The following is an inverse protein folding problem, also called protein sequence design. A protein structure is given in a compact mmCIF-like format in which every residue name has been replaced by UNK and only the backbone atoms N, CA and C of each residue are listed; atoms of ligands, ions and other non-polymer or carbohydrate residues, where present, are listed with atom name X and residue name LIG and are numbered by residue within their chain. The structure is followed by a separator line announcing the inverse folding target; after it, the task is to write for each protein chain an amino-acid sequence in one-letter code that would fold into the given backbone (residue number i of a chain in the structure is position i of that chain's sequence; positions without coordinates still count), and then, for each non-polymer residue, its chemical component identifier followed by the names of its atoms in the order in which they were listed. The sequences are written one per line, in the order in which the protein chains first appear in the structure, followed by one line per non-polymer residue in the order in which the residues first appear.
data_IF_968159788028
#
_entry.id   IF_968159788028
#
_cell.length_a   1.000
_cell.length_b   1.000
_cell.length_c   1.000
_cell.angle_alpha   90.00
_cell.angle_beta   90.00
_cell.angle_gamma   90.00
#
_symmetry.space_group_name_H-M   'P 1'
#
loop_
_entity.id
_entity.type
_entity.pdbx_description
1 polymer ?
#
# COMPACT_ATOMS: atom_id res chain seq x y z
N UNK A 1 -51.29 -64.23 15.69
CA UNK A 1 -51.38 -63.25 15.05
C UNK A 1 -50.80 -61.94 16.05
N UNK A 2 -49.83 -61.84 16.66
CA UNK A 2 -48.62 -60.69 16.18
C UNK A 2 -49.39 -59.40 16.08
N UNK A 3 -48.70 -59.07 17.55
CA UNK A 3 -48.92 -57.45 17.64
C UNK A 3 -47.79 -56.97 16.70
N UNK A 4 -48.23 -55.71 16.04
CA UNK A 4 -47.13 -54.87 15.60
C UNK A 4 -46.81 -53.92 16.39
N UNK A 5 -45.77 -54.14 17.11
CA UNK A 5 -45.08 -53.00 17.40
C UNK A 5 -44.46 -52.04 16.58
N UNK A 6 -44.95 -50.89 16.19
CA UNK A 6 -44.15 -50.01 15.40
C UNK A 6 -42.87 -48.97 16.33
N UNK A 7 -42.11 -49.37 15.52
CA UNK A 7 -40.39 -48.76 16.04
C UNK A 7 -40.49 -47.45 16.35
N UNK A 8 -40.57 -46.67 17.12
CA UNK A 8 -40.39 -45.55 17.43
C UNK A 8 -38.92 -44.50 16.81
N UNK A 9 -39.39 -43.99 16.17
CA UNK A 9 -38.67 -43.00 15.18
C UNK A 9 -37.41 -42.28 16.15
N UNK A 10 -36.31 -43.31 16.63
CA UNK A 10 -34.98 -42.42 17.32
C UNK A 10 -34.63 -41.53 16.07
N UNK A 11 -34.86 -40.25 16.33
CA UNK A 11 -34.76 -38.90 16.31
C UNK A 11 -32.80 -38.95 16.70
N UNK A 12 -32.61 -38.90 15.19
CA UNK A 12 -31.20 -38.48 15.28
C UNK A 12 -30.90 -37.02 15.70
N UNK A 13 -30.21 -37.17 16.66
CA UNK A 13 -29.84 -35.99 17.38
C UNK A 13 -28.52 -35.28 16.40
N UNK A 14 -28.51 -34.68 15.64
CA UNK A 14 -27.02 -34.15 14.84
C UNK A 14 -27.13 -32.91 15.88
N UNK A 15 -26.60 -33.23 17.52
CA UNK A 15 -25.98 -32.17 17.85
C UNK A 15 -24.25 -31.69 17.07
N UNK A 16 -24.58 -30.36 16.43
CA UNK A 16 -24.02 -29.81 15.78
C UNK A 16 -22.69 -29.42 17.39
N UNK A 17 -21.84 -30.47 17.71
CA UNK A 17 -20.85 -29.77 18.75
C UNK A 17 -20.30 -28.57 17.89
N UNK A 18 -20.29 -27.49 18.48
CA UNK A 18 -19.72 -26.29 18.39
C UNK A 18 -18.84 -26.25 19.05
N UNK A 19 -17.62 -26.56 18.54
CA UNK A 19 -16.31 -26.30 18.25
C UNK A 19 -16.08 -24.81 19.32
N UNK A 20 -14.90 -25.24 20.68
CA UNK A 20 -15.13 -23.71 21.67
C UNK A 20 -14.39 -22.81 21.05
N UNK A 21 -14.37 -21.54 20.59
CA UNK A 21 -13.81 -20.87 19.49
C UNK A 21 -12.94 -20.01 20.96
N UNK A 22 -11.84 -19.45 20.54
CA UNK A 22 -10.96 -18.67 21.22
C UNK A 22 -10.06 -17.92 20.27
N UNK A 23 -9.87 -16.43 20.53
CA UNK A 23 -9.50 -15.65 20.22
C UNK A 23 -8.24 -15.17 21.04
N UNK A 24 -7.15 -15.31 20.55
CA UNK A 24 -5.59 -15.02 20.40
C UNK A 24 -5.14 -13.58 20.01
N UNK A 25 -4.78 -12.52 20.65
CA UNK A 25 -4.78 -11.56 20.21
C UNK A 25 -2.77 -11.70 20.46
N UNK A 26 -1.98 -10.94 19.76
CA UNK A 26 -0.51 -11.43 19.89
C UNK A 26 0.28 -9.94 18.93
N UNK A 27 1.01 -9.59 20.33
CA UNK A 27 1.96 -8.77 19.59
C UNK A 27 2.94 -8.92 19.78
N UNK A 28 3.44 -8.55 18.11
CA UNK A 28 4.64 -9.62 17.58
C UNK A 28 5.95 -8.38 17.61
N UNK A 29 7.18 -9.06 18.45
CA UNK A 29 8.20 -7.91 18.16
C UNK A 29 9.37 -9.54 17.69
N UNK A 30 10.43 -9.10 16.86
CA UNK A 30 11.59 -9.92 16.24
C UNK A 30 11.88 -10.87 16.71
N UNK A 31 11.72 -10.76 18.50
CA UNK A 31 12.51 -11.83 19.39
C UNK A 31 10.75 -12.83 20.35
N UNK A 32 10.23 -11.66 20.39
CA UNK A 32 9.00 -12.45 21.30
C UNK A 32 7.88 -12.17 20.85
N UNK A 33 6.83 -13.11 21.02
CA UNK A 33 5.77 -12.64 20.52
C UNK A 33 4.81 -12.47 22.12
N UNK A 34 4.27 -11.75 22.53
CA UNK A 34 3.43 -11.04 23.60
C UNK A 34 1.59 -12.20 23.52
N UNK A 35 1.51 -12.94 23.67
CA UNK A 35 0.52 -13.56 23.71
C UNK A 35 -1.26 -13.13 24.75
N UNK A 36 -2.57 -13.26 24.09
CA UNK A 36 -3.73 -12.92 25.32
C UNK A 36 -4.69 -13.94 24.81
N UNK A 37 -5.33 -14.58 25.43
CA UNK A 37 -6.49 -16.12 25.03
C UNK A 37 -7.53 -15.89 25.59
N UNK A 38 -8.09 -15.14 24.61
CA UNK A 38 -10.35 -15.15 25.09
C UNK A 38 -10.89 -15.90 24.51
N UNK A 39 -11.75 -17.02 25.45
CA UNK A 39 -12.48 -17.78 24.75
C UNK A 39 -13.63 -17.10 24.60
N UNK A 40 -14.53 -17.88 23.65
CA UNK A 40 -15.80 -17.17 22.81
C UNK A 40 -16.92 -17.17 24.02
N UNK A 41 -16.81 -17.69 25.03
CA UNK A 41 -17.88 -18.17 26.40
C UNK A 41 -17.60 -16.96 27.44
N UNK A 42 -16.36 -16.26 27.60
CA UNK A 42 -16.27 -15.72 29.10
C UNK A 42 -15.49 -14.60 28.35
N UNK A 43 -15.93 -13.34 29.56
CA UNK A 43 -14.86 -12.00 29.37
C UNK A 43 -13.69 -12.01 29.78
N UNK A 44 -13.61 -13.19 30.27
CA UNK A 44 -12.45 -13.09 31.29
C UNK A 44 -11.01 -13.71 30.77
N UNK A 45 -10.16 -12.94 30.93
CA UNK A 45 -8.26 -13.75 30.01
C UNK A 45 -8.31 -14.76 30.95
N UNK A 46 -8.01 -16.01 29.81
CA UNK A 46 -7.90 -16.93 30.30
C UNK A 46 -6.79 -17.36 30.42
N UNK A 47 -5.71 -16.90 29.63
CA UNK A 47 -4.17 -16.72 29.72
C UNK A 47 -3.48 -15.60 29.25
N UNK A 48 -2.56 -15.47 29.50
CA UNK A 48 -1.37 -14.32 29.45
C UNK A 48 0.18 -15.10 29.12
N UNK A 49 0.86 -15.53 27.78
CA UNK A 49 2.40 -15.59 28.03
C UNK A 49 2.93 -15.07 27.34
N UNK A 50 4.81 -14.82 26.95
CA UNK A 50 5.35 -14.56 26.08
C UNK A 50 5.52 -15.99 26.14
N UNK A 51 5.67 -15.68 24.48
CA UNK A 51 7.14 -16.88 23.21
C UNK A 51 7.65 -16.13 22.73
N UNK A 52 9.24 -17.15 22.27
CA UNK A 52 10.37 -16.92 21.62
C UNK A 52 9.62 -16.65 19.71
N UNK A 53 9.90 -16.07 19.73
CA UNK A 53 9.21 -15.08 17.87
C UNK A 53 9.93 -16.45 16.89
N UNK A 54 9.24 -18.02 17.15
CA UNK A 54 10.82 -18.84 16.49
C UNK A 54 9.48 -20.27 16.06
N UNK A 55 9.56 -20.41 14.60
CA UNK A 55 8.27 -21.40 14.17
C UNK A 55 8.07 -23.18 15.09
N UNK A 56 8.98 -23.34 16.25
CA UNK A 56 8.78 -24.20 17.28
C UNK A 56 8.15 -24.28 18.38
N UNK A 57 8.03 -22.88 18.53
CA UNK A 57 7.53 -22.42 19.78
C UNK A 57 6.03 -21.87 19.73
N UNK A 58 5.77 -21.58 18.06
CA UNK A 58 4.39 -21.30 17.78
C UNK A 58 3.51 -22.60 17.78
N UNK A 59 4.49 -23.36 17.12
CA UNK A 59 3.86 -24.58 16.85
C UNK A 59 3.34 -25.14 17.53
N UNK A 60 4.46 -25.62 18.88
CA UNK A 60 4.05 -25.78 20.67
C UNK A 60 3.05 -25.26 20.83
N UNK A 61 2.93 -24.00 20.70
CA UNK A 61 1.94 -23.23 20.88
C UNK A 61 0.25 -23.76 20.65
N UNK A 62 0.25 -23.62 19.00
CA UNK A 62 -0.85 -24.05 18.65
C UNK A 62 -1.53 -25.39 18.73
N UNK A 63 -0.62 -26.30 18.89
CA UNK A 63 -0.75 -27.68 18.74
C UNK A 63 -1.65 -28.04 20.22
N UNK A 64 -0.98 -26.86 21.39
CA UNK A 64 -1.31 -27.15 22.55
C UNK A 64 -2.80 -26.70 22.93
N UNK A 65 -2.62 -25.48 21.82
CA UNK A 65 -4.60 -24.76 22.06
C UNK A 65 -5.36 -25.84 20.91
N UNK A 66 -4.90 -26.70 19.95
CA UNK A 66 -5.82 -27.66 19.53
C UNK A 66 -6.13 -28.43 20.17
N UNK A 67 -5.22 -29.40 21.18
CA UNK A 67 -5.14 -30.85 21.78
C UNK A 67 -6.61 -30.21 22.87
N UNK A 68 -6.90 -29.39 22.77
CA UNK A 68 -8.27 -28.80 23.95
C UNK A 68 -9.61 -28.56 23.45
N UNK A 69 -9.62 -29.04 21.93
CA UNK A 69 -10.56 -29.18 21.01
C UNK A 69 -11.31 -27.57 20.11
N UNK A 70 -10.53 -26.84 20.29
CA UNK A 70 -10.67 -25.90 20.37
C UNK A 70 -10.78 -25.15 18.41
N UNK A 71 -11.47 -24.09 18.44
CA UNK A 71 -10.94 -23.60 16.88
C UNK A 71 -10.70 -22.02 17.18
N UNK A 72 -8.77 -21.68 16.53
CA UNK A 72 -8.16 -21.06 16.98
C UNK A 72 -8.58 -19.72 16.12
N UNK A 73 -8.82 -18.74 16.47
CA UNK A 73 -8.69 -17.28 15.82
C UNK A 73 -7.61 -16.23 16.10
N UNK A 74 -6.91 -16.30 15.75
CA UNK A 74 -5.77 -15.13 15.93
C UNK A 74 -5.46 -13.76 15.35
N UNK A 75 -4.85 -12.91 15.79
CA UNK A 75 -4.40 -11.42 15.09
C UNK A 75 -3.65 -11.06 15.79
N UNK A 76 -2.60 -9.97 15.02
CA UNK A 76 -1.80 -9.28 15.14
C UNK A 76 -1.68 -7.79 14.12
N UNK A 77 -0.96 -6.86 14.60
CA UNK A 77 -0.79 -5.66 14.16
C UNK A 77 0.44 -6.01 13.24
N UNK A 78 -0.15 -5.03 11.74
CA UNK A 78 0.91 -5.20 10.97
C UNK A 78 2.14 -4.12 10.90
N UNK A 79 3.17 -5.14 10.29
CA UNK A 79 4.43 -4.04 11.62
C UNK A 79 5.48 -4.54 10.55
N UNK A 80 6.89 -4.11 10.94
CA UNK A 80 8.43 -4.69 10.52
C UNK A 80 8.48 -6.08 10.25
N UNK A 81 7.62 -6.95 11.01
CA UNK A 81 7.38 -8.47 11.03
C UNK A 81 6.97 -9.18 9.50
N UNK A 82 6.36 -8.60 9.29
CA UNK A 82 5.79 -8.81 7.67
C UNK A 82 4.63 -10.02 8.03
N UNK A 83 4.69 -10.28 6.87
CA UNK A 83 3.39 -12.09 6.76
C UNK A 83 4.15 -13.29 6.63
N UNK A 84 5.42 -13.55 7.14
CA UNK A 84 5.76 -14.75 7.11
C UNK A 84 4.99 -15.86 9.06
N UNK A 85 4.95 -15.05 9.88
CA UNK A 85 3.80 -15.54 10.87
C UNK A 85 2.56 -15.63 10.44
N UNK A 86 1.79 -14.66 9.68
CA UNK A 86 0.60 -15.03 8.80
C UNK A 86 0.28 -15.99 8.37
N UNK A 87 1.67 -16.50 7.01
CA UNK A 87 1.42 -17.73 6.17
C UNK A 87 1.87 -18.92 7.12
N UNK A 88 2.61 -19.03 8.13
CA UNK A 88 3.22 -20.09 9.47
C UNK A 88 1.71 -20.21 9.69
N UNK A 89 0.89 -19.35 10.27
CA UNK A 89 -0.16 -19.75 11.42
C UNK A 89 -1.29 -20.33 10.12
N UNK A 90 -1.21 -20.28 9.01
CA UNK A 90 -2.43 -20.54 7.84
C UNK A 90 -1.82 -21.66 7.45
N UNK A 91 -0.53 -22.11 7.58
CA UNK A 91 0.20 -23.72 7.07
C UNK A 91 -0.53 -24.79 8.47
N UNK A 92 -0.39 -24.01 9.92
CA UNK A 92 -1.07 -24.71 10.83
C UNK A 92 -2.23 -24.49 10.85
N UNK A 93 -3.04 -24.19 9.79
CA UNK A 93 -4.80 -24.63 9.74
C UNK A 93 -5.69 -23.09 11.02
N UNK A 94 -4.55 -22.34 11.09
CA UNK A 94 -5.12 -21.45 12.15
C UNK A 94 -5.95 -20.32 11.58
N UNK A 95 -6.76 -19.60 11.52
CA UNK A 95 -7.44 -18.33 11.37
C UNK A 95 -7.10 -16.99 11.80
N UNK A 96 -5.74 -16.43 11.36
CA UNK A 96 -5.38 -15.37 11.07
C UNK A 96 -5.84 -13.65 10.95
N UNK A 97 -5.93 -13.29 11.23
CA UNK A 97 -6.00 -11.96 10.76
C UNK A 97 -5.08 -11.39 10.97
N UNK A 98 -4.48 -9.66 10.09
CA UNK A 98 -3.69 -9.14 10.30
C UNK A 98 -3.99 -7.93 10.33
N UNK A 99 -3.81 -6.53 11.75
CA UNK A 99 -4.87 -5.26 11.54
C UNK A 99 -4.30 -4.45 10.99
N UNK A 100 -4.61 -3.38 10.50
CA UNK A 100 -3.90 -2.38 10.14
C UNK A 100 -3.95 -0.95 11.44
N UNK A 101 -2.56 -0.82 11.52
CA UNK A 101 -2.14 -0.12 12.76
C UNK A 101 -3.44 1.33 12.75
N UNK A 102 -3.49 1.91 12.13
CA UNK A 102 -4.75 3.43 12.04
C UNK A 102 -6.11 2.91 11.79
N UNK A 103 -6.57 1.53 11.62
CA UNK A 103 -7.78 1.05 11.77
C UNK A 103 -8.33 0.64 13.11
N UNK A 104 -7.22 0.21 14.21
CA UNK A 104 -7.20 -0.69 15.58
C UNK A 104 -8.18 0.48 16.38
N UNK A 105 -9.32 0.54 16.93
CA UNK A 105 -9.86 1.26 17.83
C UNK A 105 -9.10 1.52 18.99
N UNK A 106 -8.87 3.43 19.03
CA UNK A 106 -7.98 3.27 20.32
C UNK A 106 -8.50 4.78 20.92
N UNK A 107 -9.12 4.48 22.20
CA UNK A 107 -9.39 5.64 23.26
C UNK A 107 -8.04 6.97 23.26
N UNK A 108 -8.88 8.05 23.38
CA UNK A 108 -7.49 9.08 23.28
C UNK A 108 -7.19 9.18 24.84
N UNK A 109 -7.78 8.67 25.63
CA UNK A 109 -7.32 9.09 27.20
C UNK A 109 -6.42 7.51 27.69
N UNK A 110 -6.28 6.41 26.65
CA UNK A 110 -5.50 5.45 26.67
C UNK A 110 -3.77 5.43 26.37
N UNK A 111 -3.03 6.36 27.30
CA UNK A 111 -2.08 7.01 27.94
C UNK A 111 -0.69 5.78 27.75
N UNK A 112 -1.41 4.49 28.29
CA UNK A 112 0.29 3.72 29.22
C UNK A 112 -0.03 2.59 27.54
N UNK A 113 0.91 2.26 27.31
CA UNK A 113 0.95 1.37 26.52
C UNK A 113 2.11 0.26 26.56
N UNK A 114 1.40 -0.48 26.73
CA UNK A 114 2.57 -2.31 27.04
C UNK A 114 1.91 -3.66 26.41
N UNK A 115 2.96 -4.51 25.96
CA UNK A 115 3.03 -5.44 24.73
C UNK A 115 1.43 -6.19 25.31
N UNK A 116 1.34 -6.60 26.73
CA UNK A 116 0.71 -7.54 27.22
C UNK A 116 -0.84 -6.61 27.40
N UNK A 117 -1.23 -5.00 27.38
CA UNK A 117 -1.85 -4.35 27.05
C UNK A 117 -2.60 -4.67 25.44
N UNK A 118 -1.70 -4.25 24.39
CA UNK A 118 -1.56 -4.46 23.17
C UNK A 118 -2.08 -5.66 22.63
N UNK A 119 -1.71 -7.13 23.54
CA UNK A 119 -2.30 -8.32 23.15
C UNK A 119 -3.75 -8.21 23.80
N UNK A 120 -3.86 -8.04 24.56
CA UNK A 120 -4.82 -8.26 25.67
C UNK A 120 -6.07 -7.53 24.57
N UNK A 121 -5.82 -6.25 23.77
CA UNK A 121 -6.86 -5.46 23.13
C UNK A 121 -6.91 -5.86 21.69
N UNK A 122 -6.19 -6.15 21.02
CA UNK A 122 -6.48 -6.81 19.79
C UNK A 122 -7.11 -8.17 19.99
N UNK A 123 -6.95 -9.56 21.37
CA UNK A 123 -7.69 -10.56 21.04
C UNK A 123 -8.98 -10.18 21.20
N UNK A 124 -9.79 -8.85 22.00
CA UNK A 124 -11.09 -8.44 22.76
C UNK A 124 -11.69 -7.86 21.47
N UNK A 125 -10.77 -7.05 20.50
CA UNK A 125 -11.52 -6.64 19.52
C UNK A 125 -11.34 -7.06 18.02
N UNK A 126 -10.40 -8.56 18.27
CA UNK A 126 -10.97 -9.51 17.41
C UNK A 126 -12.39 -10.70 17.20
N UNK A 127 -12.95 -11.02 18.96
CA UNK A 127 -13.89 -11.60 19.15
C UNK A 127 -15.02 -10.69 19.08
N UNK A 128 -14.96 -9.33 19.44
CA UNK A 128 -15.90 -8.50 18.78
C UNK A 128 -16.23 -8.24 17.47
N UNK A 129 -15.64 -8.91 16.63
CA UNK A 129 -15.38 -8.65 15.16
C UNK A 129 -15.09 -7.26 14.60
N UNK A 130 -14.81 -6.43 15.46
CA UNK A 130 -14.04 -4.71 15.22
C UNK A 130 -13.06 -4.75 14.09
N UNK A 131 -12.12 -6.15 14.17
CA UNK A 131 -10.98 -5.47 13.71
C UNK A 131 -11.62 -5.98 12.05
N UNK A 132 -10.76 -5.53 10.92
CA UNK A 132 -10.97 -5.44 9.65
C UNK A 132 -9.35 -5.95 9.35
N UNK A 133 -9.35 -7.28 8.29
CA UNK A 133 -8.11 -7.17 8.45
C UNK A 133 -7.61 -7.01 6.53
N UNK A 134 -6.30 -6.52 6.74
CA UNK A 134 -5.54 -6.38 5.42
C UNK A 134 -5.88 -7.47 4.51
N UNK A 135 -5.92 -6.78 3.41
CA UNK A 135 -5.24 -7.62 2.26
C UNK A 135 -3.76 -8.28 2.20
N UNK A 136 -3.72 -10.06 2.43
CA UNK A 136 -2.44 -10.14 2.25
C UNK A 136 -1.69 -10.32 1.05
N UNK A 137 -0.56 -10.17 0.43
CA UNK A 137 0.28 -10.16 -1.20
C UNK A 137 0.40 -11.97 -0.76
N UNK A 138 0.27 -12.35 -2.26
CA UNK A 138 0.95 -13.29 -2.65
C UNK A 138 2.62 -13.42 -2.29
N UNK A 139 3.28 -14.59 -2.18
CA UNK A 139 4.61 -14.24 -2.16
C UNK A 139 5.66 -13.25 -3.19
N UNK A 140 5.03 -13.40 -4.37
CA UNK A 140 5.11 -12.79 -5.74
C UNK A 140 5.10 -11.70 -6.22
N UNK A 141 3.98 -11.45 -5.57
CA UNK A 141 2.92 -9.71 -5.13
C UNK A 141 4.01 -9.21 -4.45
N UNK A 142 4.35 -9.70 -3.06
CA UNK A 142 5.26 -9.21 -2.37
C UNK A 142 6.48 -8.79 -2.71
N UNK A 143 7.36 -9.84 -3.17
CA UNK A 143 8.82 -9.60 -3.76
C UNK A 143 8.25 -8.14 -5.05
N UNK A 144 7.38 -8.49 -5.70
CA UNK A 144 7.93 -7.42 -6.91
C UNK A 144 7.13 -6.47 -6.12
N UNK A 145 6.11 -6.08 -5.42
CA UNK A 145 5.95 -4.62 -4.29
C UNK A 145 7.45 -4.38 -3.87
N UNK A 146 7.81 -4.97 -2.99
CA UNK A 146 9.45 -5.04 -2.55
C UNK A 146 10.29 -4.63 -3.41
N UNK A 147 10.67 -5.20 -4.25
CA UNK A 147 11.42 -4.79 -5.70
C UNK A 147 10.88 -2.86 -6.14
N UNK A 148 9.75 -2.53 -6.01
CA UNK A 148 8.96 -1.01 -6.30
C UNK A 148 9.53 -0.02 -5.47
N UNK A 149 9.51 -0.41 -4.64
CA UNK A 149 9.95 0.23 -3.12
C UNK A 149 11.26 0.14 -3.01
N UNK A 150 11.61 -0.62 -3.11
CA UNK A 150 13.26 -0.51 -3.52
C UNK A 150 13.75 0.28 -4.52
N UNK A 151 13.02 0.56 -5.58
CA UNK A 151 13.54 1.61 -6.19
C UNK A 151 13.02 2.73 -6.27
N UNK A 152 12.03 2.70 -4.99
CA UNK A 152 11.65 4.78 -5.03
C UNK A 152 12.70 4.79 -4.17
N UNK A 153 12.79 4.11 -2.94
CA UNK A 153 13.99 4.35 -1.96
C UNK A 153 15.17 4.82 -2.90
N UNK A 154 15.70 4.17 -3.80
CA UNK A 154 16.86 4.57 -4.11
C UNK A 154 16.99 6.20 -5.24
N UNK A 155 16.19 6.91 -5.73
CA UNK A 155 15.11 7.32 -6.30
C UNK A 155 15.23 8.46 -5.57
N UNK A 156 15.02 7.93 -3.99
CA UNK A 156 15.12 9.41 -2.71
C UNK A 156 16.43 9.49 -2.76
N UNK A 157 17.21 8.63 -2.43
CA UNK A 157 18.89 8.60 -2.30
C UNK A 157 19.63 9.38 -2.72
N UNK A 158 19.24 8.99 -4.57
CA UNK A 158 19.56 9.51 -6.00
C UNK A 158 19.41 11.55 -5.58
N UNK A 159 17.95 11.64 -5.22
CA UNK A 159 17.64 12.96 -4.96
C UNK A 159 18.90 13.48 -3.60
N UNK A 160 19.22 13.19 -2.52
CA UNK A 160 20.01 13.21 -1.94
C UNK A 160 21.47 13.54 -2.21
N UNK A 161 22.31 12.21 -2.63
CA UNK A 161 23.48 12.75 -3.97
C UNK A 161 23.50 13.73 -4.23
N UNK A 162 22.84 14.00 -5.27
CA UNK A 162 22.39 15.30 -5.91
C UNK A 162 22.38 16.91 -4.96
N UNK A 163 21.72 16.39 -4.13
CA UNK A 163 21.96 17.67 -2.92
C UNK A 163 22.89 18.08 -2.73
N UNK A 164 23.76 17.49 -2.20
CA UNK A 164 24.83 17.04 -1.15
C UNK A 164 26.08 17.30 -2.01
N UNK A 165 26.02 16.73 -3.44
CA UNK A 165 27.20 17.83 -4.80
C UNK A 165 27.05 19.19 -4.97
N UNK A 166 25.97 19.29 -5.15
CA UNK A 166 25.30 20.65 -5.63
C UNK A 166 25.94 21.44 -3.93
N UNK A 167 26.04 20.99 -3.02
CA UNK A 167 26.07 21.84 -1.37
C UNK A 167 27.31 21.94 -1.63
N UNK A 168 28.27 21.08 -1.76
CA UNK A 168 29.76 20.93 -1.90
C UNK A 168 30.42 21.95 -2.98
N UNK A 169 29.99 21.79 -3.97
CA UNK A 169 30.20 22.77 -5.09
C UNK A 169 29.70 24.24 -4.54
N UNK A 170 28.85 24.60 -3.58
CA UNK A 170 28.07 25.49 -3.09
C UNK A 170 29.00 26.65 -2.56
N UNK A 171 29.42 25.57 -1.75
CA UNK A 171 30.84 25.91 -0.42
C UNK A 171 31.80 26.14 -0.71
N UNK A 172 32.54 25.97 -2.25
CA UNK A 172 33.30 26.07 -2.90
C UNK A 172 33.37 27.67 -3.58
N UNK A 173 32.40 28.01 -3.62
CA UNK A 173 31.97 29.03 -4.86
C UNK A 173 31.47 28.70 -5.63
N UNK A 174 31.63 27.54 -6.02
CA UNK A 174 31.31 27.13 -8.03
C UNK A 174 29.82 26.91 -8.18
N UNK A 175 29.33 27.34 -8.93
CA UNK A 175 28.16 27.85 -9.12
C UNK A 175 27.47 27.56 -10.91
N UNK A 176 26.38 26.99 -11.11
CA UNK A 176 25.75 26.51 -12.41
C UNK A 176 25.33 27.75 -12.61
N UNK A 177 25.46 28.40 -13.76
CA UNK A 177 25.02 29.92 -14.16
C UNK A 177 23.44 29.45 -15.12
N UNK A 178 23.19 27.96 -15.27
CA UNK A 178 21.46 27.72 -16.24
C UNK A 178 20.87 27.76 -15.07
N UNK A 179 19.65 27.55 -15.55
CA UNK A 179 18.55 27.14 -15.07
C UNK A 179 18.12 25.89 -14.55
N UNK A 180 18.68 24.42 -15.05
CA UNK A 180 18.03 23.61 -15.41
C UNK A 180 19.46 22.24 -14.84
N UNK A 181 19.42 22.33 -13.74
CA UNK A 181 20.27 20.93 -13.40
C UNK A 181 19.97 19.31 -13.58
N UNK A 182 20.73 18.63 -14.31
CA UNK A 182 20.73 16.97 -14.38
C UNK A 182 20.62 16.85 -15.75
N UNK A 183 20.77 17.81 -16.28
CA UNK A 183 21.06 18.03 -18.27
C UNK A 183 22.18 17.45 -18.70
N UNK A 184 22.05 16.98 -20.21
CA UNK A 184 23.53 16.72 -20.58
C UNK A 184 24.59 17.96 -20.95
N UNK A 185 23.65 19.23 -20.42
CA UNK A 185 24.80 20.28 -20.68
C UNK A 185 25.17 20.74 -19.01
N UNK A 186 24.43 20.34 -17.90
CA UNK A 186 24.93 20.24 -16.81
C UNK A 186 26.28 19.13 -16.10
N UNK A 187 26.10 17.90 -17.01
CA UNK A 187 26.96 16.71 -17.11
C UNK A 187 27.92 17.38 -17.69
N UNK A 188 28.18 17.95 -18.60
CA UNK A 188 29.29 18.44 -19.53
C UNK A 188 29.80 19.62 -18.67
N UNK A 189 29.52 20.21 -17.92
CA UNK A 189 29.74 21.40 -16.58
C UNK A 189 30.61 20.50 -15.55
N UNK A 190 29.49 19.95 -15.04
CA UNK A 190 30.66 18.66 -14.06
C UNK A 190 31.60 18.20 -14.34
N UNK A 191 32.18 17.80 -15.53
CA UNK A 191 33.08 16.60 -15.96
C UNK A 191 34.25 17.81 -16.31
N UNK A 192 33.90 18.86 -16.22
CA UNK A 192 35.12 20.34 -16.82
C UNK A 192 35.77 20.71 -15.33
N UNK A 193 35.03 20.33 -14.49
CA UNK A 193 35.27 20.87 -12.75
C UNK A 193 36.24 20.28 -12.53
N UNK A 194 37.66 21.44 -12.51
CA UNK A 194 38.88 20.58 -11.93
C UNK A 194 39.55 21.58 -10.49
N UNK A 195 39.48 20.42 -9.67
CA UNK A 195 39.74 21.39 -8.20
C UNK A 195 41.61 21.22 -8.13
N UNK A 196 42.40 22.02 -7.96
CA UNK A 196 43.68 21.98 -7.68
C UNK A 196 44.61 21.29 -6.51
N UNK A 197 43.54 21.23 -5.71
CA UNK A 197 43.91 20.45 -4.51
C UNK A 197 43.28 19.20 -4.32
N UNK A 198 44.42 18.19 -4.84
CA UNK A 198 43.83 16.64 -4.36
C UNK A 198 42.79 16.02 -4.02
N UNK A 199 42.98 16.49 -2.70
CA UNK A 199 41.66 15.94 -1.46
C UNK A 199 40.62 16.34 -2.00
N UNK A 200 40.27 17.88 -2.82
CA UNK A 200 38.80 18.01 -2.95
C UNK A 200 38.59 17.59 -4.12
N UNK A 201 39.72 17.58 -5.16
CA UNK A 201 39.50 16.24 -6.60
C UNK A 201 38.45 15.55 -5.80
N UNK A 202 39.71 14.45 -5.05
CA UNK A 202 39.11 12.97 -4.53
C UNK A 202 37.34 13.04 -4.09
N UNK A 203 37.17 14.52 -3.12
CA UNK A 203 36.07 14.65 -2.53
C UNK A 203 34.90 14.93 -3.31
N UNK A 204 34.85 15.84 -4.67
CA UNK A 204 34.38 16.04 -5.88
C UNK A 204 34.03 14.54 -6.32
N UNK A 205 34.89 13.69 -6.67
CA UNK A 205 34.86 12.58 -7.51
C UNK A 205 34.05 11.40 -6.89
N UNK A 206 34.01 10.99 -5.35
CA UNK A 206 33.31 10.70 -4.62
C UNK A 206 31.76 10.58 -4.39
N UNK A 207 31.10 12.36 -4.66
CA UNK A 207 30.24 12.84 -4.61
C UNK A 207 29.35 12.26 -6.18
N UNK A 208 30.56 12.43 -7.09
CA UNK A 208 29.58 12.64 -8.51
C UNK A 208 29.69 11.01 -8.65
N UNK A 209 30.70 10.46 -8.39
CA UNK A 209 30.49 8.86 -8.84
C UNK A 209 29.02 8.39 -8.29
N UNK A 210 28.74 8.39 -6.93
CA UNK A 210 27.42 8.21 -6.04
C UNK A 210 26.52 8.29 -7.09
N UNK A 211 26.34 9.68 -7.75
CA UNK A 211 24.86 10.31 -8.55
C UNK A 211 25.28 9.67 -9.63
N UNK A 212 26.48 8.97 -10.47
CA UNK A 212 26.46 8.69 -11.81
C UNK A 212 26.01 6.72 -11.14
N UNK A 213 26.25 6.01 -10.62
CA UNK A 213 26.35 4.93 -9.97
C UNK A 213 24.61 4.63 -9.41
N UNK A 214 23.96 6.26 -8.64
CA UNK A 214 22.46 5.36 -8.83
C UNK A 214 21.61 6.13 -9.73
N UNK A 215 22.11 6.72 -10.54
CA UNK A 215 21.22 6.83 -12.09
C UNK A 215 21.44 5.32 -12.83
N UNK A 216 22.58 4.80 -13.35
CA UNK A 216 22.76 3.83 -13.68
C UNK A 216 21.49 2.62 -13.19
N UNK A 217 21.88 2.44 -12.00
CA UNK A 217 21.22 1.32 -11.05
C UNK A 217 19.24 1.44 -11.15
N UNK A 218 19.05 3.10 -11.14
CA UNK A 218 18.22 3.22 -11.33
C UNK A 218 17.58 3.33 -12.62
N UNK A 219 18.04 3.48 -14.08
CA UNK A 219 17.91 2.84 -15.12
C UNK A 219 17.76 1.53 -15.74
N UNK A 220 18.92 0.44 -14.55
CA UNK A 220 18.61 -1.20 -14.55
C UNK A 220 17.67 -1.36 -14.12
N UNK A 221 16.95 -0.79 -12.84
CA UNK A 221 15.89 -1.09 -12.10
C UNK A 221 14.18 -0.29 -12.91
N UNK A 222 14.22 -0.02 -13.75
CA UNK A 222 13.34 0.95 -14.41
C UNK A 222 13.04 -0.30 -15.49
N UNK A 223 14.57 -0.17 -16.11
CA UNK A 223 14.22 -1.59 -17.29
C UNK A 223 13.33 -3.21 -16.69
N UNK A 224 13.61 -3.12 -15.82
CA UNK A 224 13.47 -4.98 -14.94
C UNK A 224 11.96 -4.64 -14.75
N UNK A 225 11.46 -3.01 -14.10
CA UNK A 225 9.94 -2.92 -14.12
C UNK A 225 9.47 -3.01 -15.10
N UNK A 226 9.81 -3.01 -16.46
CA UNK A 226 9.47 -2.65 -17.51
C UNK A 226 9.10 -3.87 -18.07
N UNK A 227 10.30 -5.10 -17.91
CA UNK A 227 10.08 -6.36 -17.94
C UNK A 227 8.54 -7.50 -17.72
N UNK A 228 8.98 -6.84 -15.70
CA UNK A 228 8.00 -7.75 -15.36
C UNK A 228 6.56 -6.86 -15.89
N UNK A 229 6.52 -5.77 -16.17
CA UNK A 229 4.94 -5.26 -16.34
C UNK A 229 4.49 -5.28 -17.94
N UNK A 230 5.18 -6.09 -18.99
CA UNK A 230 5.31 -6.87 -19.69
C UNK A 230 4.74 -8.07 -19.82
N UNK A 231 5.14 -8.88 -18.88
CA UNK A 231 5.32 -9.85 -18.45
C UNK A 231 3.67 -10.81 -17.64
N UNK A 232 3.43 -11.80 -17.85
CA UNK A 232 1.98 -12.09 -16.98
C UNK A 232 2.58 -12.14 -15.83
N UNK A 233 1.65 -12.37 -14.50
CA UNK A 233 0.36 -11.62 -14.48
C UNK A 233 -0.11 -10.31 -14.98
N UNK A 234 0.77 -9.03 -15.05
CA UNK A 234 0.75 -7.69 -15.12
C UNK A 234 0.46 -7.33 -16.18
N UNK A 235 0.99 -7.95 -17.63
CA UNK A 235 0.70 -7.25 -19.34
C UNK A 235 -0.19 -6.71 -19.43
N UNK A 236 -1.67 -7.56 -19.57
CA UNK A 236 -2.82 -6.66 -19.36
C UNK A 236 -3.50 -5.59 -18.44
N UNK A 237 -3.32 -5.63 -17.34
CA UNK A 237 -3.91 -4.97 -16.57
C UNK A 237 -2.63 -3.68 -16.58
N UNK A 238 -1.46 -3.74 -16.89
CA UNK A 238 -1.24 -2.16 -17.03
C UNK A 238 -0.95 -2.04 -18.44
N UNK A 239 -1.60 -2.59 -19.14
CA UNK A 239 -1.97 -2.06 -20.71
C UNK A 239 -3.61 -1.20 -20.74
N UNK A 240 -4.37 -1.93 -19.42
CA UNK A 240 -5.52 -1.00 -19.54
C UNK A 240 -5.06 0.54 -18.56
N UNK A 241 -4.26 0.56 -17.82
CA UNK A 241 -3.92 1.61 -16.92
C UNK A 241 -3.31 3.04 -17.65
N UNK A 242 -2.41 1.87 -18.81
CA UNK A 242 -1.68 2.80 -19.41
C UNK A 242 -2.61 3.76 -20.90
N UNK A 243 -3.60 3.10 -20.54
CA UNK A 243 -4.52 3.93 -21.73
C UNK A 243 -4.61 5.49 -20.85
N UNK A 244 -4.61 5.59 -19.26
CA UNK A 244 -4.66 6.82 -18.67
C UNK A 244 -3.43 7.96 -18.95
N UNK A 245 -3.87 8.69 -19.29
CA UNK A 245 -2.37 10.05 -19.32
C UNK A 245 -2.34 10.12 -18.10
N UNK A 246 -0.58 10.33 -18.07
CA UNK A 246 0.25 10.60 -16.70
C UNK A 246 0.33 8.90 -16.25
N UNK A 247 -0.52 7.91 -16.65
CA UNK A 247 0.51 6.71 -16.45
C UNK A 247 1.27 5.70 -16.80
N UNK A 248 1.93 5.67 -16.60
CA UNK A 248 2.84 4.54 -17.23
C UNK A 248 3.43 3.49 -16.63
N UNK A 249 4.57 2.68 -17.63
CA UNK A 249 4.79 1.26 -16.60
C UNK A 249 4.98 1.65 -15.15
N UNK A 250 5.93 2.43 -14.59
CA UNK A 250 6.30 2.51 -13.30
C UNK A 250 5.09 2.79 -12.16
N UNK A 251 4.28 3.73 -13.45
CA UNK A 251 2.76 3.91 -11.69
C UNK A 251 2.09 3.27 -12.01
N UNK A 252 1.49 2.17 -13.11
CA UNK A 252 0.51 0.91 -13.07
C UNK A 252 1.11 0.05 -12.46
N UNK A 253 2.69 -0.66 -12.55
CA UNK A 253 3.50 -1.34 -11.46
C UNK A 253 2.92 -0.64 -10.00
N UNK A 254 3.53 0.28 -9.04
CA UNK A 254 2.94 0.66 -8.56
C UNK A 254 1.49 0.33 -7.61
N UNK A 255 1.00 0.88 -8.82
CA UNK A 255 -0.97 0.82 -8.26
C UNK A 255 -1.11 -0.84 -8.16
N UNK A 256 -0.89 -1.45 -9.19
CA UNK A 256 -0.99 -2.93 -9.19
C UNK A 256 -0.39 -3.70 -8.33
N UNK A 257 1.12 -3.59 -8.02
CA UNK A 257 1.58 -4.43 -6.68
C UNK A 257 1.08 -3.63 -5.54
N UNK A 258 0.75 -2.54 -5.04
CA UNK A 258 0.63 -1.81 -3.69
C UNK A 258 -1.54 -1.92 -3.50
N UNK A 259 -2.35 -2.56 -4.37
CA UNK A 259 -3.30 -2.28 -4.31
C UNK A 259 -3.69 -3.87 -4.30
N UNK A 260 -3.00 -4.91 -5.12
CA UNK A 260 -3.24 -5.74 -5.34
C UNK A 260 -4.64 -6.28 -6.53
N UNK A 261 -5.86 -6.10 -5.62
CA UNK A 261 -7.32 -6.71 -6.23
C UNK A 261 -7.49 -5.09 -5.78
N UNK A 262 -8.31 -4.76 -7.14
CA UNK A 262 -9.25 -3.44 -7.16
C UNK A 262 -10.82 -4.27 -6.50
N UNK A 263 -11.09 -5.04 -7.07
CA UNK A 263 -12.60 -5.65 -7.02
C UNK A 263 -12.67 -5.34 -5.23
N UNK A 264 -11.71 -5.49 -4.68
CA UNK A 264 -12.10 -5.74 -3.12
C UNK A 264 -12.74 -4.27 -2.90
N UNK A 265 -12.68 -3.31 -3.33
CA UNK A 265 -12.78 -1.76 -3.06
C UNK A 265 -14.54 -1.75 -3.68
N UNK A 266 -15.92 -1.89 -2.97
CA UNK A 266 -17.28 -1.99 -3.77
C UNK A 266 -17.61 -0.48 -4.66
N UNK A 267 -16.67 0.73 -4.23
CA UNK A 267 -16.56 1.91 -4.74
C UNK A 267 -15.76 2.59 -5.28
N UNK A 268 -15.43 3.64 -6.40
CA UNK A 268 -14.64 4.21 -6.30
C UNK A 268 -14.37 5.11 -5.30
N UNK A 269 -15.26 5.56 -4.60
CA UNK A 269 -15.08 6.27 -3.59
C UNK A 269 -14.58 5.86 -2.32
N UNK A 270 -14.84 4.23 -1.90
CA UNK A 270 -14.16 3.44 -1.32
C UNK A 270 -12.60 3.91 -1.26
N UNK A 271 -12.13 3.43 -2.82
CA UNK A 271 -10.87 3.17 -3.08
C UNK A 271 -10.25 4.52 -2.94
N UNK A 272 -10.59 5.62 -3.28
CA UNK A 272 -10.03 7.28 -2.75
C UNK A 272 -10.47 7.02 -1.47
N UNK A 273 -10.55 6.93 -0.75
CA UNK A 273 -10.83 6.93 0.89
C UNK A 273 -9.51 6.05 1.13
N UNK A 274 -9.15 4.58 0.64
CA UNK A 274 -8.18 4.02 0.64
C UNK A 274 -6.99 4.50 0.57
N UNK A 275 -6.58 5.38 -0.70
CA UNK A 275 -5.68 6.63 -1.02
C UNK A 275 -5.10 7.48 -0.35
N UNK A 276 -6.39 7.61 0.68
CA UNK A 276 -6.17 9.02 1.52
C UNK A 276 -6.63 10.27 0.72
N UNK A 277 -7.12 10.34 0.14
CA UNK A 277 -7.34 11.34 -1.20
C UNK A 277 -8.92 12.13 -1.04
N UNK A 278 -9.60 11.75 -0.48
CA UNK A 278 -10.82 11.90 0.06
C UNK A 278 -10.77 13.56 1.47
N UNK A 279 -11.50 14.45 1.39
CA UNK A 279 -11.45 15.44 2.31
C UNK A 279 -11.54 14.76 3.56
N UNK A 280 -11.24 15.13 4.98
CA UNK A 280 -11.52 15.08 6.36
C UNK A 280 -12.43 16.18 6.35
N UNK A 281 -13.33 15.61 7.49
CA UNK A 281 -14.62 16.46 7.35
C UNK A 281 -15.35 16.56 9.38
N UNK A 282 -15.44 18.04 9.32
CA UNK A 282 -16.07 17.82 10.79
C UNK A 282 -17.31 18.24 10.45
N UNK A 283 -18.27 17.98 10.87
CA UNK A 283 -19.75 18.03 10.94
C UNK A 283 -20.26 17.67 12.08
N UNK A 284 -21.29 18.68 12.44
CA UNK A 284 -22.17 18.69 13.47
C UNK A 284 -23.67 19.63 13.26
N UNK A 285 -24.81 19.01 13.58
CA UNK A 285 -25.93 19.25 13.14
C UNK A 285 -25.67 19.81 11.73
N UNK A 286 -26.74 21.15 11.39
CA UNK A 286 -26.41 21.81 10.35
C UNK A 286 -25.01 22.45 9.54
N UNK A 287 -24.31 22.01 10.28
CA UNK A 287 -23.03 22.61 10.37
C UNK A 287 -21.69 21.54 9.66
N UNK A 288 -21.17 22.15 8.34
CA UNK A 288 -20.27 20.93 7.98
C UNK A 288 -18.95 21.68 7.22
N UNK A 289 -17.98 21.55 7.64
CA UNK A 289 -16.79 21.74 7.61
C UNK A 289 -15.58 20.90 6.83
N UNK A 290 -15.11 21.13 5.89
CA UNK A 290 -14.49 19.88 5.29
C UNK A 290 -13.00 21.00 5.09
N UNK A 291 -12.20 19.65 5.61
CA UNK A 291 -10.83 20.14 5.68
C UNK A 291 -9.66 18.96 4.68
N UNK A 292 -8.52 19.44 4.61
CA UNK A 292 -6.91 18.90 4.28
C UNK A 292 -7.95 17.64 4.10
N UNK A 293 -7.27 16.38 2.83
CA UNK A 293 -7.24 15.47 2.62
C UNK A 293 -6.88 14.75 3.78
N UNK A 294 -7.54 13.30 3.62
CA UNK A 294 -7.40 12.35 4.93
C UNK A 294 -5.42 11.67 5.24
N UNK A 295 -5.38 11.59 4.18
CA UNK A 295 -3.67 11.38 4.38
C UNK A 295 -3.82 9.86 4.80
N UNK A 296 -4.48 8.93 5.03
CA UNK A 296 -4.79 7.96 5.69
C UNK A 296 -4.54 6.90 4.31
N UNK A 297 -3.76 5.55 4.25
CA UNK A 297 -2.84 4.62 3.42
C UNK A 297 -1.39 5.42 2.85
N UNK A 298 -1.02 4.86 1.40
CA UNK A 298 0.27 4.47 1.15
C UNK A 298 0.23 6.22 0.82
N UNK A 299 1.41 6.95 0.95
CA UNK A 299 1.78 8.55 0.52
C UNK A 299 2.65 7.85 -0.52
N UNK A 300 3.03 6.95 -1.12
CA UNK A 300 4.02 6.56 -2.49
C UNK A 300 2.32 6.63 -3.47
N UNK A 301 1.61 5.99 -3.31
CA UNK A 301 0.61 5.73 -4.55
C UNK A 301 -0.34 7.37 -4.28
N UNK A 302 -0.50 7.99 -3.24
CA UNK A 302 -0.61 9.58 -3.37
C UNK A 302 0.62 10.50 -4.24
N UNK A 303 1.69 9.89 -4.01
CA UNK A 303 2.41 11.25 -5.01
C UNK A 303 2.50 10.64 -6.19
N UNK A 304 2.47 9.20 -6.61
CA UNK A 304 2.43 8.93 -7.94
C UNK A 304 1.21 9.42 -8.55
N UNK A 305 0.27 9.17 -8.18
CA UNK A 305 -1.36 9.40 -8.79
C UNK A 305 -1.41 11.16 -8.74
N UNK A 306 -1.06 12.00 -7.77
CA UNK A 306 -0.77 13.48 -7.30
C UNK A 306 0.74 13.86 -9.05
N UNK A 307 1.58 13.25 -9.32
CA UNK A 307 2.52 13.29 -10.35
C UNK A 307 1.82 13.21 -11.19
N UNK A 308 0.93 12.16 -11.76
CA UNK A 308 0.00 11.54 -12.90
C UNK A 308 -1.05 12.68 -13.23
N UNK A 309 -1.97 13.13 -12.23
CA UNK A 309 -2.76 13.80 -12.30
C UNK A 309 -2.07 15.08 -13.13
N UNK A 310 -1.12 15.47 -12.75
CA UNK A 310 -0.55 17.38 -13.46
C UNK A 310 -0.60 16.53 -14.82
N UNK A 311 -0.66 15.82 -15.81
CA UNK A 311 -0.63 15.65 -17.30
C UNK A 311 -1.94 16.05 -17.80
N UNK A 312 -3.30 16.15 -16.85
CA UNK A 312 -4.73 16.94 -17.12
C UNK A 312 -4.80 18.10 -16.85
N UNK A 313 -3.76 19.03 -16.57
CA UNK A 313 -3.50 20.17 -16.73
C UNK A 313 -4.07 21.00 -18.24
N UNK A 314 -3.37 20.34 -19.39
CA UNK A 314 -3.21 20.35 -20.61
C UNK A 314 -4.42 19.87 -21.20
N UNK A 315 -5.04 20.48 -22.08
CA UNK A 315 -6.15 19.89 -22.79
C UNK A 315 -6.40 18.52 -23.59
N UNK A 316 -7.20 18.31 -24.14
CA UNK A 316 -7.24 16.59 -25.40
C UNK A 316 -6.91 15.56 -24.25
N UNK A 317 -7.28 14.63 -25.72
CA UNK A 317 -7.54 13.31 -24.43
C UNK A 317 -5.97 12.23 -24.53
N UNK A 318 -4.77 12.80 -24.94
CA UNK A 318 -3.66 12.84 -24.83
C UNK A 318 -2.24 13.58 -25.90
N UNK A 319 -1.17 12.58 -25.77
CA UNK A 319 -0.86 13.12 -26.64
C UNK A 319 -0.34 11.80 -27.72
N UNK A 320 0.06 11.80 -29.07
CA UNK A 320 0.65 11.00 -30.11
C UNK A 320 1.39 9.26 -29.41
N UNK A 321 2.26 9.89 -28.11
CA UNK A 321 2.96 8.39 -26.90
C UNK A 321 1.45 8.01 -26.13
N UNK A 322 0.44 8.21 -25.55
CA UNK A 322 -0.43 7.99 -25.43
C UNK A 322 -1.18 7.60 -26.37
N UNK A 323 -1.99 8.10 -27.63
CA UNK A 323 -2.76 7.46 -28.40
C UNK A 323 -2.01 6.03 -28.88
N UNK A 324 -0.47 6.05 -28.98
CA UNK A 324 -0.01 4.46 -29.38
C UNK A 324 -0.37 3.48 -27.90
N UNK A 325 -0.38 3.81 -26.67
CA UNK A 325 -0.67 2.72 -25.58
C UNK A 325 -1.99 2.15 -25.61
N UNK A 326 -2.98 3.13 -26.69
CA UNK A 326 -4.23 2.44 -26.80
C UNK A 326 -4.40 1.46 -27.69
N UNK A 327 -3.44 1.39 -28.70
CA UNK A 327 -3.91 0.21 -29.75
C UNK A 327 -3.52 -0.46 -29.27
N UNK A 328 -5.15 -1.90 -29.49
CA UNK A 328 -4.88 -3.24 -28.96
C UNK A 328 -6.34 -3.70 -27.68
N UNK A 329 -5.80 -2.01 -27.34
CA UNK A 329 -6.62 -2.07 -26.25
C UNK A 329 -8.35 -2.15 -26.10
N UNK A 330 -9.20 -2.36 -25.34
CA UNK A 330 -11.03 -2.50 -26.26
C UNK A 330 -11.23 -1.20 -25.81
N UNK A 331 -12.33 -1.26 -26.63
CA UNK A 331 -12.93 0.22 -27.19
C UNK A 331 -13.35 0.99 -25.57
N UNK A 332 -14.70 -0.21 -24.93
CA UNK A 332 -14.68 0.52 -23.69
C UNK A 332 -13.41 1.04 -23.05
N UNK A 333 -12.47 0.57 -22.69
CA UNK A 333 -11.31 0.95 -21.94
C UNK A 333 -10.75 2.51 -22.40
N UNK A 334 -10.74 2.15 -23.93
CA UNK A 334 -10.07 3.61 -24.96
C UNK A 334 -11.35 4.92 -24.04
N UNK A 335 -12.50 4.62 -24.57
CA UNK A 335 -13.91 5.45 -24.23
C UNK A 335 -13.56 6.10 -22.70
N UNK A 336 -13.22 5.14 -21.48
CA UNK A 336 -13.54 5.82 -20.43
C UNK A 336 -11.90 6.32 -20.27
N UNK A 337 -10.78 6.12 -20.70
CA UNK A 337 -9.62 6.68 -20.64
C UNK A 337 -9.86 8.22 -21.14
N UNK A 338 -10.46 8.30 -22.35
CA UNK A 338 -10.52 9.33 -23.41
C UNK A 338 -11.65 10.76 -22.31
N UNK A 339 -13.08 10.01 -21.92
CA UNK A 339 -13.75 10.75 -20.88
C UNK A 339 -12.93 11.02 -19.52
N UNK A 340 -11.71 10.50 -18.49
CA UNK A 340 -11.10 10.84 -18.46
C UNK A 340 -10.17 11.85 -18.75
N UNK A 341 -9.87 12.00 -19.39
CA UNK A 341 -8.99 13.03 -19.93
C UNK A 341 -9.95 14.38 -19.57
N UNK A 342 -11.12 14.46 -20.73
CA UNK A 342 -12.11 15.47 -20.91
C UNK A 342 -12.04 15.79 -19.66
N UNK A 343 -12.91 15.26 -18.83
CA UNK A 343 -13.35 15.29 -17.33
C UNK A 343 -12.04 16.16 -16.65
N UNK A 344 -11.35 15.36 -16.27
CA UNK A 344 -10.29 15.97 -15.21
C UNK A 344 -9.89 17.62 -15.99
N UNK A 345 -9.42 17.25 -17.32
CA UNK A 345 -9.03 19.00 -17.61
C UNK A 345 -9.54 19.74 -17.30
N UNK A 346 -11.63 19.21 -17.39
CA UNK A 346 -12.63 20.41 -17.37
C UNK A 346 -12.69 20.59 -15.48
N UNK A 347 -12.01 20.08 -14.99
CA UNK A 347 -12.51 20.01 -13.41
C UNK A 347 -11.36 21.00 -13.28
N UNK A 348 -9.99 20.99 -13.41
CA UNK A 348 -8.57 21.75 -13.41
C UNK A 348 -9.02 22.96 -13.84
N UNK A 349 -9.15 23.14 -14.93
CA UNK A 349 -9.85 24.83 -15.47
C UNK A 349 -10.95 25.35 -14.83
N UNK A 350 -12.15 24.62 -14.64
CA UNK A 350 -13.00 24.94 -13.31
C UNK A 350 -12.60 25.85 -12.24
N UNK A 351 -11.61 24.96 -11.35
CA UNK A 351 -10.82 25.36 -10.01
C UNK A 351 -9.79 26.40 -10.29
N UNK A 352 -9.25 26.33 -11.56
CA UNK A 352 -8.13 27.46 -12.28
C UNK A 352 -8.91 28.96 -11.73
N UNK A 353 -10.44 28.61 -12.61
CA UNK A 353 -11.39 30.26 -12.21
C UNK A 353 -11.61 30.41 -11.26
N UNK A 354 -11.56 29.16 -9.94
CA UNK A 354 -12.55 30.04 -8.80
C UNK A 354 -10.92 30.37 -8.13
N UNK A 355 -9.95 30.19 -8.64
CA UNK A 355 -9.06 30.96 -8.06
C UNK A 355 -7.85 30.12 -6.96
N UNK A 356 -8.39 28.55 -7.32
CA UNK A 356 -7.81 27.99 -6.37
C UNK A 356 -6.62 27.51 -6.49
N UNK A 357 -5.41 27.05 -5.24
CA UNK A 357 -3.91 27.01 -5.22
C UNK A 357 -3.46 26.16 -6.25
N UNK A 358 -2.89 25.65 -7.00
CA UNK A 358 -2.22 24.43 -7.94
C UNK A 358 -2.30 22.90 -7.09
N UNK A 359 -1.92 23.27 -5.68
CA UNK A 359 -1.73 21.95 -5.15
C UNK A 359 -3.59 21.61 -4.55
N UNK A 360 -4.55 22.42 -4.50
CA UNK A 360 -5.90 21.79 -3.97
C UNK A 360 -6.43 21.44 -5.20
N UNK A 361 -6.31 22.31 -6.73
CA UNK A 361 -6.16 21.94 -8.02
C UNK A 361 -5.74 20.47 -8.14
N UNK A 362 -4.72 20.19 -8.41
CA UNK A 362 -3.73 18.61 -8.38
C UNK A 362 -4.54 18.02 -7.68
N UNK A 363 -4.94 18.00 -6.69
CA UNK A 363 -5.06 16.67 -5.32
C UNK A 363 -6.91 16.34 -5.94
N UNK A 364 -7.48 17.16 -6.30
CA UNK A 364 -8.63 17.26 -6.51
C UNK A 364 -9.02 16.64 -7.97
N UNK A 365 -8.07 16.71 -8.94
CA UNK A 365 -8.22 15.94 -10.14
C UNK A 365 -7.20 14.73 -10.04
N UNK A 366 -6.59 14.34 -9.17
CA UNK A 366 -5.26 12.99 -8.75
C UNK A 366 -6.70 12.24 -7.76
N UNK A 367 -7.62 12.38 -6.75
CA UNK A 367 -8.71 12.07 -6.21
C UNK A 367 -9.70 11.02 -7.82
N UNK A 368 -9.88 12.35 -8.39
CA UNK A 368 -11.00 12.04 -9.70
C UNK A 368 -10.36 10.70 -10.71
N UNK A 369 -9.32 11.05 -11.20
CA UNK A 369 -8.04 10.22 -11.78
C UNK A 369 -8.45 8.82 -11.39
N UNK A 370 -7.69 7.92 -9.76
CA UNK A 370 -7.98 7.11 -8.91
C UNK A 370 -9.60 6.61 -9.13
N UNK A 371 -10.23 7.26 -9.22
CA UNK A 371 -12.24 6.55 -9.86
C UNK A 371 -11.95 6.10 -11.00
N UNK A 372 -11.17 6.99 -12.13
CA UNK A 372 -11.44 6.09 -13.37
C UNK A 372 -10.65 5.40 -13.27
N UNK A 373 -9.43 5.03 -12.74
CA UNK A 373 -8.91 3.41 -12.50
C UNK A 373 -9.37 2.62 -11.77
N UNK A 374 -9.83 3.12 -10.88
CA UNK A 374 -10.62 2.23 -10.32
C UNK A 374 -11.78 1.40 -11.06
N UNK A 375 -12.60 1.87 -12.12
CA UNK A 375 -13.63 1.99 -12.93
C UNK A 375 -12.80 1.21 -14.02
N UNK A 376 -11.42 1.25 -14.52
CA UNK A 376 -11.09 0.69 -15.49
C UNK A 376 -10.91 -0.65 -14.90
N UNK A 377 -10.07 -1.10 -13.72
CA UNK A 377 -9.88 -2.29 -13.34
C UNK A 377 -10.90 -2.98 -13.35
N UNK A 378 -11.96 -2.56 -12.95
CA UNK A 378 -12.93 -3.84 -12.38
C UNK A 378 -13.90 -3.70 -14.20
N UNK A 379 -13.67 -3.00 -15.36
CA UNK A 379 -14.91 -3.23 -16.66
C UNK A 379 -13.88 -4.74 -17.26
N UNK A 380 -12.92 -4.96 -16.82
CA UNK A 380 -12.05 -5.96 -17.67
C UNK A 380 -11.60 -7.41 -16.80
N UNK A 381 -12.40 -7.33 -16.03
CA UNK A 381 -12.44 -8.57 -15.00
C UNK A 381 -13.43 -9.76 -14.49
#
# INVERSE_FOLDING_TARGET
MQDLHLPQNKKTNRRNVMKRKVYVGMDVHKETIQIAILPSNTKALVKEQQIKHEEGQIKKFIQKLKSEGTEIHCCYEAGVTGYPLYRYLKTLGVNCIIAAPGKIPRQSSDKIKTDKRDAIKLARLLRSGELESIHVPSEEDEAVRDYLRSRDSLRLDLGRNRQRLMKFLLRKGITYSTTKYWTASHYKWLNNLHFENEILQATFNDYYSRVRVQEENLKAMDQKIREIAESEPYREKVGILRCFRGVDYLTAMFLLSEVNDFKRFKTAGSFMSFLGLVPGEYSSGSKRKQTGITKTGSPRLRRILVEAAWQHRFPGTGSKVVVARRVGQSALVVSLAEKASLRLHKKFKSMQLRGKTPQVMITAVSRELSGFLWAAMNLVA
#
